data_IF_438591094693
#
_entry.id   IF_438591094693
#
_cell.length_a   1.000
_cell.length_b   1.000
_cell.length_c   1.000
_cell.angle_alpha   90.00
_cell.angle_beta   90.00
_cell.angle_gamma   90.00
#
_symmetry.space_group_name_H-M   'P 1'
#
loop_
_entity.id
_entity.type
_entity.pdbx_description
1 polymer ?
#
# COMPACT_ATOMS: atom_id res chain seq x y z
N UNK A 1 23.66 -4.19 -10.60
CA UNK A 1 23.01 -3.66 -9.11
C UNK A 1 22.82 -2.23 -9.33
N UNK A 2 22.02 -1.68 -9.59
CA UNK A 2 22.14 -0.11 -9.23
C UNK A 2 21.74 0.29 -7.89
N UNK A 3 22.77 0.58 -7.09
CA UNK A 3 22.34 1.14 -5.94
C UNK A 3 21.01 1.86 -5.64
N UNK A 4 20.59 1.94 -4.42
CA UNK A 4 19.59 3.20 -4.24
C UNK A 4 20.21 4.42 -4.08
N UNK A 5 19.63 5.68 -4.42
CA UNK A 5 20.04 6.81 -3.77
C UNK A 5 18.51 7.24 -3.05
N UNK A 6 18.48 7.26 -1.65
CA UNK A 6 17.85 7.81 -1.04
C UNK A 6 17.40 9.21 -0.56
N UNK A 7 18.57 9.66 -0.88
CA UNK A 7 18.62 10.78 -0.86
C UNK A 7 18.21 11.92 -2.65
N UNK A 8 17.71 11.07 -3.21
CA UNK A 8 17.64 11.63 -4.73
C UNK A 8 16.03 11.20 -4.96
N UNK A 9 15.58 9.88 -4.01
CA UNK A 9 14.01 9.87 -4.08
C UNK A 9 13.33 10.63 -2.78
N UNK A 10 14.00 11.27 -2.06
CA UNK A 10 13.79 12.41 -1.17
C UNK A 10 13.42 13.39 -1.61
N UNK A 11 14.45 13.74 -2.39
CA UNK A 11 14.42 15.18 -3.33
C UNK A 11 13.23 15.54 -4.45
N UNK A 12 13.22 13.92 -5.00
CA UNK A 12 12.78 13.82 -6.28
C UNK A 12 10.83 13.69 -5.55
N UNK A 13 10.59 13.32 -4.46
CA UNK A 13 9.61 13.25 -3.55
C UNK A 13 9.15 15.02 -3.44
N UNK A 14 9.68 15.61 -2.92
CA UNK A 14 9.85 17.07 -2.11
C UNK A 14 8.84 17.70 -3.64
N UNK A 15 9.45 17.52 -4.73
CA UNK A 15 8.77 17.89 -5.68
C UNK A 15 7.33 17.63 -6.12
N UNK A 16 6.89 16.25 -5.91
CA UNK A 16 5.70 15.65 -6.02
C UNK A 16 4.93 16.37 -5.09
N UNK A 17 5.02 16.91 -3.37
CA UNK A 17 4.39 17.13 -2.73
C UNK A 17 4.66 18.38 -2.63
N UNK A 18 5.39 19.59 -3.28
CA UNK A 18 5.07 20.28 -3.61
C UNK A 18 4.01 20.80 -4.83
N UNK A 19 4.28 20.17 -5.73
CA UNK A 19 2.77 19.87 -6.98
C UNK A 19 1.66 19.95 -6.43
N UNK A 20 1.43 18.56 -5.40
CA UNK A 20 0.10 17.81 -4.81
C UNK A 20 -0.37 19.57 -4.01
N UNK A 21 0.56 19.71 -3.20
CA UNK A 21 0.27 21.41 -2.13
C UNK A 21 -0.45 22.13 -3.25
N UNK A 22 0.15 22.97 -4.26
CA UNK A 22 -0.57 23.57 -4.78
C UNK A 22 -1.45 23.39 -5.71
N UNK A 23 -2.14 21.98 -6.21
CA UNK A 23 -2.91 21.23 -6.55
C UNK A 23 -4.23 21.00 -5.96
N UNK A 24 -3.77 20.84 -4.54
CA UNK A 24 -4.59 20.97 -3.42
C UNK A 24 -5.30 22.23 -3.02
N UNK A 25 -4.48 23.05 -3.31
CA UNK A 25 -5.23 24.58 -2.83
C UNK A 25 -5.74 25.20 -4.40
N UNK A 26 -5.56 24.38 -5.59
CA UNK A 26 -6.19 25.38 -6.47
C UNK A 26 -7.29 24.15 -6.02
N UNK A 27 -7.48 23.00 -6.08
CA UNK A 27 -9.07 22.44 -5.51
C UNK A 27 -9.82 22.98 -4.77
N UNK A 28 -9.31 23.16 -3.56
CA UNK A 28 -10.53 24.24 -2.86
C UNK A 28 -11.00 25.31 -3.26
N UNK A 29 -10.16 25.89 -4.31
CA UNK A 29 -10.44 27.38 -4.70
C UNK A 29 -10.99 27.39 -5.70
N UNK A 30 -12.25 25.65 -6.58
CA UNK A 30 -12.63 25.61 -7.38
C UNK A 30 -14.10 25.70 -7.04
N UNK A 31 -15.41 26.16 -7.73
CA UNK A 31 -16.57 26.19 -7.36
C UNK A 31 -17.09 24.91 -7.52
N UNK A 32 -18.00 24.12 -7.26
CA UNK A 32 -19.20 23.24 -7.79
C UNK A 32 -17.92 21.47 -7.80
N UNK A 33 -17.68 20.97 -6.52
CA UNK A 33 -17.19 19.55 -7.23
C UNK A 33 -17.91 18.58 -8.23
N UNK A 34 -18.62 18.80 -8.46
CA UNK A 34 -19.28 17.62 -9.36
C UNK A 34 -18.60 18.30 -10.64
N UNK A 35 -18.40 19.40 -11.05
CA UNK A 35 -17.78 20.13 -12.06
C UNK A 35 -17.19 19.85 -12.57
N UNK A 36 -16.22 19.35 -11.83
CA UNK A 36 -14.39 19.28 -11.38
C UNK A 36 -14.13 17.94 -11.30
N UNK A 37 -14.93 17.01 -11.12
CA UNK A 37 -14.63 15.78 -10.27
C UNK A 37 -13.01 14.94 -11.56
N UNK A 38 -13.25 14.68 -12.48
CA UNK A 38 -12.41 14.39 -13.42
C UNK A 38 -10.85 14.70 -12.80
N UNK A 39 -10.61 16.17 -12.38
CA UNK A 39 -9.37 16.76 -11.78
C UNK A 39 -9.16 16.55 -10.44
N UNK A 40 -10.42 16.41 -9.49
CA UNK A 40 -10.46 15.98 -8.09
C UNK A 40 -10.11 14.55 -7.62
N UNK A 41 -10.21 14.09 -8.78
CA UNK A 41 -10.30 11.99 -8.71
C UNK A 41 -8.62 12.11 -9.06
N UNK A 42 -8.08 12.93 -10.06
CA UNK A 42 -6.51 12.65 -9.90
C UNK A 42 -5.62 13.42 -9.18
N UNK A 43 -6.06 14.80 -8.61
CA UNK A 43 -5.54 15.19 -7.12
C UNK A 43 -5.16 13.85 -6.45
N UNK A 44 -7.07 13.39 -6.14
CA UNK A 44 -6.71 12.70 -4.89
C UNK A 44 -5.53 11.35 -4.58
N UNK A 45 -6.06 10.57 -6.19
CA UNK A 45 -5.14 9.86 -6.40
C UNK A 45 -3.62 9.57 -6.60
N UNK A 46 -3.27 11.03 -6.92
CA UNK A 46 -1.75 11.22 -6.94
C UNK A 46 -1.45 11.98 -5.83
N UNK A 47 -1.90 12.12 -4.35
CA UNK A 47 -2.15 12.72 -3.32
C UNK A 47 -1.93 11.67 -2.64
N UNK A 48 -2.47 10.43 -3.17
CA UNK A 48 -2.25 9.36 -2.19
C UNK A 48 -1.23 8.50 -2.19
N UNK A 49 -0.82 8.54 -3.51
CA UNK A 49 0.76 7.74 -4.10
C UNK A 49 1.95 8.71 -3.52
N UNK A 50 1.77 10.12 -3.55
CA UNK A 50 2.90 10.80 -2.97
C UNK A 50 2.81 10.37 -1.23
N UNK A 51 1.49 10.03 -0.64
CA UNK A 51 1.47 9.93 0.70
C UNK A 51 2.64 8.29 1.35
N UNK A 52 1.73 7.94 0.17
CA UNK A 52 2.88 6.44 0.48
C UNK A 52 4.11 6.37 -0.17
N UNK A 53 4.25 7.26 -0.74
CA UNK A 53 5.72 7.37 -1.33
C UNK A 53 6.65 7.54 0.22
N UNK A 54 5.90 8.71 0.93
CA UNK A 54 6.34 8.80 2.00
C UNK A 54 6.94 8.00 3.28
N UNK A 55 6.03 7.17 3.28
CA UNK A 55 6.41 6.26 4.07
C UNK A 55 7.09 5.21 3.80
N UNK A 56 7.26 4.86 2.37
CA UNK A 56 8.62 4.53 1.66
C UNK A 56 9.89 4.57 1.85
N UNK A 57 9.86 6.11 2.24
CA UNK A 57 11.21 6.72 2.60
C UNK A 57 12.17 6.03 3.57
N UNK A 58 11.21 5.88 4.79
CA UNK A 58 11.26 5.60 6.22
C UNK A 58 11.84 3.87 5.52
N UNK A 59 10.62 2.80 4.86
CA UNK A 59 11.33 1.48 4.67
C UNK A 59 12.60 1.15 4.06
N UNK A 60 12.64 2.60 3.00
CA UNK A 60 13.74 2.38 2.15
C UNK A 60 15.27 2.44 2.43
N UNK A 61 15.11 3.26 3.78
CA UNK A 61 16.32 3.35 5.18
C UNK A 61 16.37 2.64 5.47
N UNK A 62 15.63 1.46 5.56
CA UNK A 62 16.12 -0.05 6.55
C UNK A 62 16.75 -0.66 6.26
N UNK A 63 17.03 -0.86 4.44
CA UNK A 63 18.47 -1.66 3.73
C UNK A 63 18.32 -1.50 2.37
N UNK A 64 19.24 -2.13 1.86
CA UNK A 64 20.03 -1.97 0.17
C UNK A 64 18.45 -2.33 -0.59
N UNK A 65 17.61 -3.33 -0.06
CA UNK A 65 16.85 -4.01 -1.44
C UNK A 65 15.62 -3.09 -1.07
N UNK A 66 15.04 -2.98 0.01
CA UNK A 66 14.45 -1.72 0.45
C UNK A 66 14.23 -0.40 0.23
N UNK A 67 15.46 0.04 0.02
CA UNK A 67 15.63 1.15 -0.75
C UNK A 67 15.77 1.29 -1.99
N UNK A 68 15.75 0.28 -2.68
CA UNK A 68 15.72 -0.36 -4.44
C UNK A 68 14.06 -0.40 -4.65
N UNK A 69 13.36 -1.28 -3.68
CA UNK A 69 12.17 -1.28 -3.89
C UNK A 69 11.47 0.46 -3.71
N UNK A 70 11.74 1.24 -2.41
CA UNK A 70 11.44 2.62 -2.57
C UNK A 70 11.76 3.47 -3.45
N UNK A 71 12.97 3.32 -4.13
CA UNK A 71 13.41 4.03 -5.11
C UNK A 71 12.44 3.95 -6.41
N UNK A 72 12.11 2.79 -6.89
CA UNK A 72 11.44 2.62 -7.62
C UNK A 72 9.85 2.59 -7.86
N UNK A 73 9.48 2.74 -6.79
CA UNK A 73 7.88 3.11 -6.09
C UNK A 73 8.40 4.44 -6.77
N UNK A 74 8.63 5.34 -5.56
CA UNK A 74 8.89 6.86 -5.70
C UNK A 74 9.55 7.52 -7.43
N UNK A 75 9.83 6.90 -7.98
CA UNK A 75 9.90 6.83 -9.40
C UNK A 75 8.85 6.40 -10.14
N UNK A 76 7.98 5.70 -9.65
CA UNK A 76 7.22 5.55 -10.72
C UNK A 76 5.94 6.67 -10.27
N UNK A 77 5.74 7.05 -8.51
CA UNK A 77 4.62 7.96 -8.78
C UNK A 77 5.12 9.00 -9.19
N UNK A 78 6.13 9.46 -9.10
CA UNK A 78 6.57 11.18 -9.79
C UNK A 78 6.43 10.85 -11.17
N UNK A 79 6.93 10.25 -11.96
CA UNK A 79 6.86 9.40 -13.86
C UNK A 79 5.18 9.62 -13.64
N UNK A 80 4.17 8.90 -13.15
CA UNK A 80 2.86 9.11 -13.27
C UNK A 80 2.22 10.62 -12.80
N UNK A 81 2.62 11.08 -11.77
CA UNK A 81 2.03 12.35 -11.70
C UNK A 81 2.67 13.17 -12.95
N UNK A 82 3.65 13.35 -13.43
CA UNK A 82 4.20 14.01 -14.58
C UNK A 82 3.89 13.73 -15.61
N UNK A 83 2.71 12.73 -15.91
CA UNK A 83 1.81 12.35 -17.08
C UNK A 83 0.11 13.04 -16.78
N UNK A 84 0.16 12.70 -15.48
CA UNK A 84 -0.98 13.66 -15.08
C UNK A 84 -0.68 15.16 -15.12
N UNK A 85 -0.15 15.75 -15.33
CA UNK A 85 0.05 17.22 -14.90
C UNK A 85 0.26 17.54 -16.97
N UNK A 86 1.10 16.75 -17.68
CA UNK A 86 1.32 17.27 -19.06
C UNK A 86 0.03 17.38 -19.94
N UNK A 87 0.49 19.36 -20.18
CA UNK A 87 -0.33 19.89 -21.02
C UNK A 87 -2.26 19.79 -20.09
N UNK A 88 -1.87 20.12 -18.82
CA UNK A 88 -3.18 20.32 -17.81
C UNK A 88 -2.23 20.98 -16.24
N UNK A 89 -1.09 21.71 -16.33
CA UNK A 89 -0.34 22.32 -15.84
C UNK A 89 -1.01 23.44 -14.68
N UNK A 90 -2.21 24.28 -15.76
CA UNK A 90 -3.18 25.40 -15.58
C UNK A 90 -4.19 24.77 -15.06
N UNK A 91 -4.56 23.60 -14.94
CA UNK A 91 -5.61 22.98 -14.45
C UNK A 91 -5.45 22.28 -13.11
N UNK A 92 -4.16 22.20 -12.85
CA UNK A 92 -3.71 21.94 -12.07
C UNK A 92 -2.98 22.96 -10.83
N UNK A 93 -3.06 24.33 -11.48
CA UNK A 93 -2.45 25.34 -10.69
C UNK A 93 -0.79 25.12 -10.69
N UNK A 94 -0.03 24.33 -10.90
CA UNK A 94 1.30 24.70 -10.95
C UNK A 94 2.56 25.12 -12.35
N UNK A 95 3.51 25.30 -12.31
CA UNK A 95 4.29 25.69 -12.99
C UNK A 95 3.97 24.65 -14.13
N UNK A 96 4.91 24.76 -15.17
CA UNK A 96 5.77 23.56 -16.45
C UNK A 96 6.86 23.49 -15.80
N UNK A 97 6.89 22.11 -15.89
CA UNK A 97 8.19 22.04 -15.72
C UNK A 97 8.81 21.95 -13.91
N UNK A 98 7.58 21.69 -13.62
CA UNK A 98 7.75 21.83 -12.11
C UNK A 98 8.37 20.14 -11.73
N UNK A 99 8.39 19.35 -12.04
CA UNK A 99 8.85 17.92 -11.68
C UNK A 99 10.44 17.83 -12.45
N UNK A 100 10.65 18.65 -13.73
CA UNK A 100 11.87 18.45 -14.22
C UNK A 100 13.22 17.91 -13.61
N UNK A 101 13.09 18.15 -12.52
CA UNK A 101 14.94 18.23 -11.68
C UNK A 101 14.52 16.80 -11.39
N UNK A 102 13.18 16.04 -11.44
CA UNK A 102 13.50 14.63 -11.08
C UNK A 102 13.87 13.45 -12.29
N UNK A 103 13.40 14.23 -13.11
CA UNK A 103 14.09 13.39 -14.80
C UNK A 103 15.25 12.63 -14.62
N UNK A 104 16.55 12.67 -14.20
CA UNK A 104 17.33 12.09 -13.76
C UNK A 104 16.83 10.71 -12.90
N UNK A 105 16.67 11.19 -11.66
CA UNK A 105 15.92 10.09 -10.60
C UNK A 105 14.96 8.54 -11.50
N UNK A 106 14.14 9.72 -11.65
CA UNK A 106 12.83 8.83 -12.50
C UNK A 106 13.51 7.77 -13.64
N UNK A 107 14.50 8.28 -14.62
CA UNK A 107 15.22 7.86 -15.75
C UNK A 107 16.33 6.21 -15.27
N UNK A 108 16.51 6.43 -14.01
CA UNK A 108 17.66 5.84 -13.61
C UNK A 108 16.26 4.23 -12.68
N UNK A 109 15.77 4.94 -12.08
CA UNK A 109 14.91 3.94 -11.80
C UNK A 109 13.61 3.19 -12.01
N UNK A 110 13.17 3.63 -13.02
CA UNK A 110 12.19 3.13 -14.32
C UNK A 110 13.38 2.60 -15.60
N UNK A 111 14.28 2.68 -15.24
CA UNK A 111 15.22 1.98 -16.50
C UNK A 111 14.67 0.46 -16.48
N UNK A 112 14.55 -0.26 -17.62
CA UNK A 112 14.06 -1.33 -17.93
C UNK A 112 15.06 -2.17 -17.41
N UNK A 113 16.43 -2.16 -16.52
CA UNK A 113 17.23 -3.03 -16.20
C UNK A 113 17.22 -2.81 -15.47
N UNK A 114 16.55 -1.40 -14.32
CA UNK A 114 16.85 -1.87 -13.12
C UNK A 114 15.47 -2.53 -12.45
N UNK A 115 14.06 -2.47 -13.30
CA UNK A 115 12.74 -3.05 -12.51
C UNK A 115 12.86 -4.38 -12.94
N UNK A 116 13.88 -4.73 -13.99
CA UNK A 116 13.82 -6.27 -14.43
C UNK A 116 14.62 -6.75 -12.98
N UNK A 117 15.84 -6.28 -12.30
CA UNK A 117 16.12 -6.85 -11.24
C UNK A 117 15.51 -7.09 -10.11
N UNK A 118 14.37 -5.99 -9.81
CA UNK A 118 13.61 -6.21 -8.71
C UNK A 118 12.65 -7.44 -8.62
N UNK A 119 12.32 -8.30 -9.99
CA UNK A 119 11.44 -9.19 -9.94
C UNK A 119 11.69 -10.29 -9.01
N UNK A 120 13.10 -10.56 -8.59
CA UNK A 120 13.43 -11.53 -8.07
C UNK A 120 13.78 -11.26 -6.77
N UNK A 121 13.71 -10.12 -6.52
CA UNK A 121 14.42 -9.06 -4.70
C UNK A 121 13.38 -9.77 -4.05
N UNK A 122 14.24 -10.16 -2.60
CA UNK A 122 13.51 -10.28 -1.60
C UNK A 122 14.04 -8.78 -0.75
N UNK A 123 12.91 -8.64 0.19
CA UNK A 123 13.11 -7.60 0.77
C UNK A 123 12.07 -7.46 2.31
N UNK A 124 12.91 -7.36 3.42
CA UNK A 124 11.60 -7.59 4.67
C UNK A 124 11.07 -6.73 5.12
N UNK A 125 9.27 -7.11 5.16
CA UNK A 125 8.74 -6.00 5.74
C UNK A 125 8.77 -5.44 7.07
N UNK A 126 9.47 -5.69 7.83
CA UNK A 126 10.30 -5.42 9.28
C UNK A 126 9.21 -5.42 10.19
N UNK A 127 8.62 -6.17 10.24
CA UNK A 127 7.69 -6.42 11.29
C UNK A 127 8.25 -7.00 12.57
N UNK A 128 7.36 -6.66 13.59
CA UNK A 128 7.88 -7.06 15.49
C UNK A 128 7.87 -8.34 15.37
N UNK A 129 8.19 -8.89 16.03
CA UNK A 129 8.16 -10.46 16.09
C UNK A 129 7.08 -10.83 16.53
N UNK A 130 6.46 -10.12 17.32
CA UNK A 130 4.83 -10.35 17.96
C UNK A 130 4.14 -10.88 16.45
N UNK A 131 3.99 -9.69 15.75
CA UNK A 131 3.28 -9.64 14.43
C UNK A 131 3.60 -10.53 13.39
N UNK A 132 5.08 -10.97 13.28
CA UNK A 132 5.78 -12.37 12.45
C UNK A 132 4.80 -13.54 12.80
N UNK A 133 4.70 -13.75 14.30
CA UNK A 133 4.00 -14.81 14.47
C UNK A 133 2.53 -15.07 14.23
N UNK A 134 1.95 -13.67 14.52
CA UNK A 134 0.55 -13.56 14.08
C UNK A 134 0.27 -13.69 12.54
N UNK A 135 1.56 -13.09 11.52
CA UNK A 135 1.51 -13.47 10.25
C UNK A 135 1.39 -15.37 10.02
N UNK A 136 2.81 -16.08 10.76
CA UNK A 136 2.64 -17.44 10.62
C UNK A 136 1.29 -18.21 10.87
N UNK A 137 0.94 -17.55 12.30
CA UNK A 137 -0.42 -18.01 12.38
C UNK A 137 -1.51 -18.52 11.15
N UNK A 138 -2.08 -17.33 11.00
CA UNK A 138 -2.90 -16.67 10.19
C UNK A 138 -2.73 -17.24 8.57
N UNK A 139 -1.29 -17.34 8.07
CA UNK A 139 -0.86 -17.96 7.13
C UNK A 139 -1.01 -19.58 6.64
N UNK A 140 -0.39 -20.36 7.94
CA UNK A 140 -0.88 -21.35 7.83
C UNK A 140 -2.27 -22.13 8.20
N UNK A 141 -2.84 -21.15 8.60
CA UNK A 141 -4.43 -21.27 8.64
C UNK A 141 -5.14 -21.35 7.35
N UNK A 142 -4.72 -20.32 6.74
CA UNK A 142 -5.17 -19.53 5.36
C UNK A 142 -4.70 -21.08 4.35
N UNK A 143 -3.53 -21.33 4.51
CA UNK A 143 -2.78 -22.40 3.34
C UNK A 143 -3.24 -23.55 3.84
N UNK A 144 -3.47 -24.10 5.61
CA UNK A 144 -4.46 -25.91 5.10
C UNK A 144 -5.94 -25.64 5.68
N UNK A 145 -6.73 -24.80 5.94
CA UNK A 145 -7.91 -24.57 6.06
C UNK A 145 -8.50 -24.24 4.37
N UNK A 146 -8.17 -23.04 4.18
CA UNK A 146 -9.05 -22.29 3.70
C UNK A 146 -8.58 -22.45 1.87
N UNK A 147 -7.62 -22.53 1.63
CA UNK A 147 -7.16 -22.82 0.16
C UNK A 147 -7.47 -23.46 -0.54
N UNK A 148 -7.31 -24.91 0.11
CA UNK A 148 -7.78 -25.98 -0.48
C UNK A 148 -9.50 -26.38 -0.94
N UNK A 149 -10.16 -25.32 -0.27
CA UNK A 149 -11.91 -25.20 -0.15
C UNK A 149 -11.64 -24.30 -0.87
N UNK A 150 -10.94 -23.10 -1.38
CA UNK A 150 -11.52 -21.49 -1.42
C UNK A 150 -12.45 -21.94 -3.35
N UNK A 151 -11.92 -22.63 -4.15
CA UNK A 151 -12.05 -22.50 -5.49
C UNK A 151 -13.84 -23.49 -5.40
N UNK A 152 -14.54 -24.71 -4.67
CA UNK A 152 -15.18 -24.82 -4.45
C UNK A 152 -16.09 -23.96 -3.69
N UNK A 153 -15.72 -23.92 -2.84
CA UNK A 153 -17.02 -22.41 -2.19
C UNK A 153 -17.05 -21.92 -3.53
N UNK A 154 -16.10 -21.05 -4.25
CA UNK A 154 -16.58 -20.22 -5.37
C UNK A 154 -17.39 -20.67 -6.61
N UNK A 155 -17.01 -21.87 -6.76
CA UNK A 155 -17.57 -22.16 -8.53
C UNK A 155 -19.04 -22.83 -8.10
N UNK A 156 -19.38 -23.45 -6.71
CA UNK A 156 -20.42 -23.99 -6.51
C UNK A 156 -21.56 -23.07 -5.59
N UNK A 157 -21.41 -21.72 -5.42
CA UNK A 157 -22.04 -20.84 -4.57
C UNK A 157 -22.05 -21.81 -3.27
N UNK A 158 -21.18 -22.12 -2.37
CA UNK A 158 -21.55 -22.84 -1.48
C UNK A 158 -21.31 -21.97 -0.37
N UNK A 159 -21.56 -22.11 1.07
CA UNK A 159 -21.70 -21.60 2.39
C UNK A 159 -20.15 -21.55 2.48
N UNK A 160 -19.60 -20.93 3.26
CA UNK A 160 -18.23 -20.80 4.03
C UNK A 160 -18.02 -21.82 4.89
N UNK A 161 -17.35 -23.10 5.07
CA UNK A 161 -17.90 -24.04 5.40
C UNK A 161 -17.40 -23.93 7.51
N UNK A 162 -18.38 -24.63 8.03
CA UNK A 162 -18.67 -24.55 9.86
C UNK A 162 -16.91 -24.70 10.68
N UNK A 163 -16.23 -25.33 9.71
CA UNK A 163 -14.86 -25.85 10.54
C UNK A 163 -13.76 -24.60 10.12
N UNK A 164 -13.69 -24.10 9.30
CA UNK A 164 -12.94 -23.07 8.79
C UNK A 164 -13.93 -21.37 9.86
N UNK A 165 -15.13 -21.55 9.88
CA UNK A 165 -15.29 -19.99 11.13
C UNK A 165 -15.00 -21.01 12.37
N UNK A 166 -15.06 -21.81 12.76
CA UNK A 166 -15.10 -22.34 14.19
C UNK A 166 -13.34 -22.35 14.32
N UNK A 167 -12.72 -22.51 13.21
CA UNK A 167 -11.45 -22.66 13.58
C UNK A 167 -10.75 -21.19 13.72
N UNK A 168 -11.37 -20.24 13.30
CA UNK A 168 -10.84 -18.89 13.40
C UNK A 168 -11.22 -18.69 14.40
N UNK A 169 -12.59 -19.06 15.22
CA UNK A 169 -12.87 -18.15 16.04
C UNK A 169 -12.24 -18.76 17.40
N UNK A 170 -11.68 -20.16 16.99
CA UNK A 170 -10.39 -20.80 18.24
C UNK A 170 -9.24 -20.16 18.49
N UNK A 171 -9.16 -19.48 17.04
CA UNK A 171 -7.56 -18.89 16.83
C UNK A 171 -7.73 -17.14 17.62
N UNK A 172 -9.21 -17.13 18.19
CA UNK A 172 -8.88 -15.48 18.69
C UNK A 172 -9.75 -14.54 17.88
N UNK A 173 -9.73 -15.08 16.11
CA UNK A 173 -9.27 -13.86 14.99
C UNK A 173 -10.33 -12.73 14.82
N UNK A 174 -12.45 -13.42 15.64
CA UNK A 174 -13.06 -12.44 15.82
C UNK A 174 -12.92 -11.74 16.75
N UNK A 175 -11.86 -11.62 18.15
CA UNK A 175 -11.76 -11.29 18.52
C UNK A 175 -10.57 -9.93 18.70
N UNK A 176 -9.68 -10.27 18.06
CA UNK A 176 -8.82 -9.22 17.61
C UNK A 176 -9.06 -7.69 17.85
N UNK A 177 -10.43 -7.23 17.41
CA UNK A 177 -10.37 -6.02 17.39
C UNK A 177 -11.36 -5.40 18.44
N UNK A 178 -11.96 -6.26 19.44
CA UNK A 178 -12.67 -6.46 20.30
C UNK A 178 -12.32 -6.05 21.57
N UNK A 179 -12.47 -5.60 22.06
CA UNK A 179 -11.81 -4.93 23.86
C UNK A 179 -11.88 -6.09 24.70
N UNK A 180 -10.53 -5.89 25.45
CA UNK A 180 -10.64 -7.27 26.60
C UNK A 180 -12.05 -7.11 27.91
N UNK A 181 -12.86 -5.89 27.93
CA UNK A 181 -13.63 -6.21 29.06
C UNK A 181 -14.84 -7.15 27.91
N UNK A 182 -14.77 -6.58 26.61
CA UNK A 182 -15.59 -7.94 26.10
C UNK A 182 -15.39 -9.11 25.83
N UNK A 183 -14.48 -9.52 26.10
CA UNK A 183 -13.86 -10.81 25.98
C UNK A 183 -13.26 -10.91 24.69
N UNK A 184 -12.55 -9.99 24.14
CA UNK A 184 -11.64 -9.78 23.17
C UNK A 184 -10.04 -9.48 23.45
N UNK A 185 -9.42 -9.38 22.24
CA UNK A 185 -7.99 -9.16 22.71
C UNK A 185 -7.19 -7.47 22.65
N UNK A 186 -8.37 -6.75 21.99
CA UNK A 186 -7.71 -5.32 21.87
C UNK A 186 -7.39 -4.70 23.48
N UNK A 187 -6.31 -4.08 23.27
CA UNK A 187 -5.89 -3.25 24.34
C UNK A 187 -5.87 -1.54 24.58
N UNK A 188 -6.75 -1.18 22.89
CA UNK A 188 -6.91 0.44 22.51
C UNK A 188 -5.36 0.90 21.88
N UNK A 189 -4.61 -0.10 21.42
CA UNK A 189 -3.55 0.48 21.06
C UNK A 189 -3.16 0.57 19.76
N UNK A 190 -2.50 1.34 19.31
CA UNK A 190 -2.13 1.16 17.75
C UNK A 190 -1.84 -0.22 16.78
N UNK A 191 -1.09 -1.27 17.44
CA UNK A 191 -0.64 -2.70 18.04
C UNK A 191 -1.92 -3.28 17.21
N UNK A 192 -3.26 -3.04 18.21
CA UNK A 192 -4.45 -3.71 18.08
C UNK A 192 -4.65 -4.25 16.38
N UNK A 193 -4.83 -2.94 15.72
CA UNK A 193 -5.36 -2.50 14.49
C UNK A 193 -3.84 -3.12 13.56
N UNK A 194 -3.00 -3.15 13.57
CA UNK A 194 -1.66 -3.90 13.05
C UNK A 194 -2.21 -5.35 12.67
N UNK A 195 -2.07 -6.21 14.32
CA UNK A 195 -2.51 -7.26 14.05
C UNK A 195 -3.69 -7.89 13.35
N UNK A 196 -4.48 -7.15 13.34
CA UNK A 196 -6.22 -7.18 12.40
C UNK A 196 -5.26 -7.19 11.11
N UNK A 197 -4.44 -6.07 10.63
CA UNK A 197 -4.04 -6.05 9.04
C UNK A 197 -3.68 -7.26 8.84
N UNK A 198 -2.77 -7.61 9.34
CA UNK A 198 -1.57 -8.97 9.19
C UNK A 198 -3.26 -9.91 8.99
N UNK A 199 -3.45 -10.27 10.34
CA UNK A 199 -4.49 -11.39 10.09
C UNK A 199 -5.58 -11.35 8.70
N UNK A 200 -5.93 -9.77 8.70
CA UNK A 200 -6.86 -10.13 7.12
C UNK A 200 -5.97 -10.30 5.81
N UNK A 201 -4.85 -9.99 5.63
CA UNK A 201 -3.77 -10.01 4.53
C UNK A 201 -3.50 -11.25 4.46
N UNK A 202 -3.05 -12.18 5.39
CA UNK A 202 -2.82 -13.83 5.33
C UNK A 202 -4.18 -14.65 4.88
N UNK A 203 -5.43 -14.30 5.59
CA UNK A 203 -6.63 -15.17 5.06
C UNK A 203 -6.94 -14.42 3.94
N UNK A 204 -7.00 -12.90 3.13
CA UNK A 204 -7.05 -12.28 2.16
C UNK A 204 -6.39 -13.48 0.99
N UNK A 205 -5.06 -13.79 1.36
CA UNK A 205 -4.15 -14.44 0.45
C UNK A 205 -4.65 -16.03 0.26
N UNK A 206 -5.83 -16.30 1.24
CA UNK A 206 -5.52 -17.69 0.78
C UNK A 206 -7.44 -17.80 -0.51
N UNK A 207 -7.99 -16.71 0.68
CA UNK A 207 -9.31 -16.66 -0.19
C UNK A 207 -10.05 -15.09 0.11
N UNK A 208 -10.10 -14.14 -0.69
CA UNK A 208 -10.79 -13.44 0.17
C UNK A 208 -12.60 -13.51 0.71
N UNK A 209 -13.16 -14.50 -0.29
CA UNK A 209 -14.41 -14.46 -0.09
C UNK A 209 -15.02 -15.87 1.31
N UNK A 210 -13.70 -16.20 1.61
CA UNK A 210 -13.59 -17.17 2.53
C UNK A 210 -12.92 -17.15 3.84
N UNK A 211 -11.74 -15.91 3.80
CA UNK A 211 -11.24 -15.49 4.90
C UNK A 211 -11.05 -14.09 5.15
N UNK A 212 -10.62 -13.67 3.96
CA UNK A 212 -10.49 -11.69 4.07
C UNK A 212 -11.91 -11.00 4.78
N UNK A 213 -13.13 -11.30 4.26
CA UNK A 213 -14.28 -11.22 4.71
C UNK A 213 -15.27 -11.43 5.57
N UNK A 214 -14.04 -12.80 6.25
CA UNK A 214 -14.46 -13.22 7.50
C UNK A 214 -14.72 -12.36 8.61
N UNK A 215 -13.42 -11.50 8.73
CA UNK A 215 -12.95 -10.56 9.80
C UNK A 215 -12.68 -9.29 9.24
#
# INVERSE_FOLDING_TARGET
>A
MTAPDMQAASDALALGIDVINKAVGRAASLPDIDDHQSLLYDIAHAASAIDISRSLLDYGSKGINEGRLACAFIADTIADLNTKLFGRESSWGVDVNSLQNAHTFISTYRSPEFVSELATLQAPNHLDQEFEMVADTFRRFGEDKIAPQAEHIHREDADIPEDIIEGLAELGCFGLSVPEEYGGFATGSESDYLGMVIATEELSRASLGAGGSLI
#
